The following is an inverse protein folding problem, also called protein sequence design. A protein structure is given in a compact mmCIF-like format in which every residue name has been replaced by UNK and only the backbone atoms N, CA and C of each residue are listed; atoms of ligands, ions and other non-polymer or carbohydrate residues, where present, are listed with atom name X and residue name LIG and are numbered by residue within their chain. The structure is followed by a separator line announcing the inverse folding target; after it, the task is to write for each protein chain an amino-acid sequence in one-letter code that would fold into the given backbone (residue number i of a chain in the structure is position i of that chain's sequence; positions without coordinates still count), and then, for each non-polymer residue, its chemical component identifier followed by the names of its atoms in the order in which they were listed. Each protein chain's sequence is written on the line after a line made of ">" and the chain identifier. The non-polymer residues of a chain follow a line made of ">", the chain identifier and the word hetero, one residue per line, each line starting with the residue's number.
data_IF_403062519316
#
_entry.id   IF_403062519316
#
_cell.length_a   1.000
_cell.length_b   1.000
_cell.length_c   1.000
_cell.angle_alpha   90.00
_cell.angle_beta   90.00
_cell.angle_gamma   90.00
#
_symmetry.space_group_name_H-M   'P 1'
#
loop_
_entity.id
_entity.type
_entity.pdbx_description
1 polymer ?
#
# COMPACT_ATOMS: atom_id res chain seq x y z
N UNK A 1 10.46 10.67 -12.45
CA UNK A 1 11.09 10.11 -10.91
C UNK A 1 10.98 8.75 -10.86
N UNK A 2 12.36 7.49 -10.34
CA UNK A 2 12.37 6.47 -10.36
C UNK A 2 11.78 6.32 -8.59
N UNK A 3 11.01 5.64 -8.35
CA UNK A 3 11.02 5.21 -6.53
C UNK A 3 10.64 3.26 -6.93
N UNK A 4 11.11 3.20 -5.57
CA UNK A 4 10.45 1.84 -5.34
C UNK A 4 10.48 1.37 -4.31
N UNK A 5 9.06 1.63 -3.90
CA UNK A 5 8.48 1.24 -2.42
C UNK A 5 8.61 -0.09 -2.36
N UNK A 6 8.44 -0.77 -1.15
CA UNK A 6 8.17 -2.50 -0.76
C UNK A 6 8.04 -2.35 0.13
N UNK A 7 6.91 -2.79 0.67
CA UNK A 7 5.64 -3.15 1.77
C UNK A 7 5.25 -4.44 2.10
N UNK A 8 4.99 -4.84 3.61
CA UNK A 8 4.52 -6.03 3.88
C UNK A 8 3.22 -6.71 3.00
N UNK A 9 3.64 -7.92 2.66
CA UNK A 9 2.16 -8.20 1.64
C UNK A 9 1.18 -8.79 2.62
N UNK A 10 1.25 -8.85 4.04
CA UNK A 10 0.17 -9.47 4.72
C UNK A 10 -0.58 -8.36 5.31
N UNK A 11 0.43 -7.41 5.59
CA UNK A 11 0.00 -5.82 6.16
C UNK A 11 -0.79 -5.45 5.08
N UNK A 12 0.05 -5.43 3.82
CA UNK A 12 -0.85 -4.65 2.88
C UNK A 12 -2.24 -5.35 2.05
N UNK A 13 -2.22 -6.71 2.62
CA UNK A 13 -3.31 -7.47 2.01
C UNK A 13 -4.71 -6.83 2.96
N UNK A 14 -4.45 -7.50 4.66
CA UNK A 14 -5.25 -6.63 5.11
C UNK A 14 -5.87 -5.43 5.27
N UNK A 15 -5.34 -4.02 4.73
CA UNK A 15 -5.81 -2.73 4.10
C UNK A 15 -6.72 -3.33 2.98
N UNK A 16 -5.91 -4.36 2.08
CA UNK A 16 -7.09 -4.23 0.76
C UNK A 16 -8.06 -4.65 0.81
N UNK A 17 -8.39 -5.94 1.70
CA UNK A 17 -9.42 -6.50 2.09
C UNK A 17 -10.70 -5.39 3.31
N UNK A 18 -9.89 -4.82 3.71
CA UNK A 18 -10.89 -4.39 4.80
C UNK A 18 -11.30 -2.89 3.67
N UNK A 19 -10.28 -2.52 2.46
CA UNK A 19 -11.23 -1.68 1.45
C UNK A 19 -12.32 -2.05 0.76
N UNK A 20 -12.11 -3.59 0.18
CA UNK A 20 -13.02 -4.62 -0.51
C UNK A 20 -14.42 -4.78 0.67
N UNK A 21 -13.93 -4.92 1.59
CA UNK A 21 -15.18 -5.49 2.44
C UNK A 21 -16.05 -3.66 3.20
N UNK A 22 -15.47 -2.77 2.85
CA UNK A 22 -16.23 -1.93 3.34
C UNK A 22 -17.31 -0.98 2.63
N UNK A 23 -18.77 -0.60 3.51
CA UNK A 23 -19.79 -0.31 2.79
C UNK A 23 -19.61 1.04 2.35
N UNK A 24 -18.84 1.99 2.70
CA UNK A 24 -18.46 2.98 2.36
C UNK A 24 -17.02 3.32 2.00
N UNK A 25 -16.28 3.82 1.31
CA UNK A 25 -15.15 4.67 0.93
C UNK A 25 -15.09 6.18 0.80
N UNK A 26 -13.69 6.72 1.41
CA UNK A 26 -13.48 7.70 0.55
C UNK A 26 -13.96 8.81 -0.51
N UNK A 27 -13.76 9.77 -0.55
CA UNK A 27 -13.96 10.50 -1.85
C UNK A 27 -13.02 10.11 -2.25
N UNK A 28 -12.96 9.93 -4.19
CA UNK A 28 -12.36 9.84 -5.08
C UNK A 28 -10.72 10.53 -5.38
N UNK A 29 -10.01 10.54 -5.52
CA UNK A 29 -8.94 10.78 -5.93
C UNK A 29 -8.66 11.26 -7.31
N UNK A 30 -8.74 12.16 -6.99
CA UNK A 30 -8.81 12.94 -8.88
C UNK A 30 -9.61 12.03 -10.03
N UNK A 31 -9.67 12.18 -11.09
CA UNK A 31 -10.47 11.34 -12.15
C UNK A 31 -10.68 9.71 -11.79
N UNK A 32 -10.03 9.41 -10.63
CA UNK A 32 -10.20 7.68 -10.32
C UNK A 32 -11.42 6.64 -9.82
N UNK A 33 -11.58 6.46 -10.65
CA UNK A 33 -13.36 5.78 -10.11
C UNK A 33 -13.37 5.05 -8.96
N UNK A 34 -14.81 5.88 -8.61
CA UNK A 34 -15.34 5.09 -6.79
C UNK A 34 -15.15 3.94 -6.82
N UNK A 35 -14.51 3.59 -5.34
CA UNK A 35 -14.68 2.36 -5.44
C UNK A 35 -13.81 1.98 -4.15
N UNK A 36 -13.22 0.29 -4.03
CA UNK A 36 -12.02 -0.36 -2.83
C UNK A 36 -10.63 0.48 -3.52
N UNK A 37 -9.77 1.16 -2.74
CA UNK A 37 -8.57 1.49 -2.89
C UNK A 37 -8.02 1.43 -1.63
N UNK A 38 -6.38 0.69 -2.38
CA UNK A 38 -5.48 1.81 -1.16
C UNK A 38 -5.01 2.47 -1.42
N UNK A 39 -4.33 3.29 -0.70
CA UNK A 39 -3.95 5.01 -0.88
C UNK A 39 -2.74 4.60 -0.57
N UNK A 40 -1.63 5.24 -1.66
CA UNK A 40 -0.18 5.51 -1.30
C UNK A 40 -0.19 7.15 -0.90
N UNK A 41 0.20 7.07 0.27
CA UNK A 41 0.79 8.55 0.41
C UNK A 41 2.58 8.76 0.75
N UNK A 42 3.07 9.81 0.52
CA UNK A 42 4.21 9.81 0.30
C UNK A 42 4.43 11.69 1.28
N UNK A 43 4.70 11.79 2.36
CA UNK A 43 4.20 12.69 3.31
C UNK A 43 5.66 12.78 3.70
N UNK A 44 5.43 12.42 5.26
CA UNK A 44 6.03 12.17 6.68
C UNK A 44 6.55 10.91 6.25
N UNK A 45 7.32 10.23 5.63
CA UNK A 45 8.17 8.93 5.47
C UNK A 45 6.68 8.26 3.85
N UNK A 46 6.82 7.16 4.14
CA UNK A 46 6.15 6.43 2.26
C UNK A 46 5.06 5.25 3.21
N UNK A 47 3.64 5.09 3.16
CA UNK A 47 2.81 4.17 3.53
C UNK A 47 1.33 4.35 2.42
N UNK A 48 1.12 2.62 2.90
CA UNK A 48 -0.10 2.45 2.43
C UNK A 48 -0.84 2.95 2.92
N UNK A 49 -2.58 3.23 3.06
CA UNK A 49 -4.28 2.91 4.30
C UNK A 49 -4.88 2.41 2.92
N UNK A 50 -5.35 2.26 3.77
CA UNK A 50 -7.29 1.64 3.49
C UNK A 50 -8.02 3.09 2.89
N UNK A 51 -8.57 3.23 1.56
CA UNK A 51 -9.66 4.14 1.61
C UNK A 51 -11.04 4.22 2.53
N UNK A 52 -11.78 2.81 2.78
CA UNK A 52 -12.57 1.95 3.23
C UNK A 52 -12.97 2.83 4.67
N UNK A 53 -14.15 3.03 5.19
CA UNK A 53 -15.14 3.69 6.53
C UNK A 53 -15.66 2.49 7.16
N UNK A 54 -15.72 2.74 8.27
CA UNK A 54 -14.62 3.45 9.32
C UNK A 54 -12.91 2.94 9.09
N UNK A 55 -12.33 3.95 8.86
CA UNK A 55 -10.95 3.53 9.16
C UNK A 55 -10.07 2.90 10.29
N UNK A 56 -9.64 1.88 9.96
CA UNK A 56 -9.36 0.90 10.99
C UNK A 56 -8.22 1.24 11.80
N UNK A 57 -8.59 1.22 13.18
CA UNK A 57 -7.33 1.55 14.32
C UNK A 57 -6.26 1.11 14.19
N UNK A 58 -4.99 2.12 14.07
CA UNK A 58 -3.66 2.17 14.47
C UNK A 58 -3.06 0.32 14.97
N UNK A 59 -1.97 0.31 14.02
CA UNK A 59 -1.52 -1.07 14.57
C UNK A 59 -0.70 -0.95 15.67
N UNK A 60 -0.62 -2.12 16.50
CA UNK A 60 0.56 -1.86 17.56
C UNK A 60 1.65 -1.88 17.72
N UNK A 61 2.44 -1.88 16.16
CA UNK A 61 3.79 -1.34 15.99
C UNK A 61 3.79 -0.42 15.13
N UNK A 62 2.55 0.57 15.02
CA UNK A 62 2.64 1.49 14.18
C UNK A 62 3.35 3.11 14.91
N UNK A 63 4.03 4.02 14.77
CA UNK A 63 3.53 5.40 15.18
C UNK A 63 3.25 5.78 16.15
N UNK A 64 3.00 6.13 16.82
CA UNK A 64 1.62 7.25 18.02
C UNK A 64 1.56 8.45 17.54
N UNK A 65 2.60 8.84 16.05
CA UNK A 65 1.74 9.96 15.19
C UNK A 65 0.50 9.24 14.55
N UNK A 66 0.07 7.96 14.13
CA UNK A 66 -0.19 7.35 13.05
C UNK A 66 -1.93 7.19 13.29
N UNK A 67 -3.10 7.60 13.37
CA UNK A 67 -4.54 7.77 13.59
C UNK A 67 -5.46 6.69 13.49
N UNK A 68 -4.41 6.56 11.94
CA UNK A 68 -5.68 5.87 11.21
C UNK A 68 -4.33 3.88 11.14
N UNK A 69 -4.64 3.24 10.60
CA UNK A 69 -3.81 2.44 10.22
C UNK A 69 -2.83 2.43 8.77
N UNK A 70 -1.81 2.77 9.02
CA UNK A 70 -0.78 2.41 7.77
C UNK A 70 0.11 1.63 7.66
N UNK A 71 0.21 0.94 6.58
CA UNK A 71 1.69 0.16 6.22
C UNK A 71 3.16 1.14 5.98
N UNK A 72 3.97 0.91 6.63
CA UNK A 72 4.66 1.91 5.98
C UNK A 72 6.03 1.14 5.40
N UNK A 73 6.29 1.64 4.31
CA UNK A 73 7.45 0.78 3.08
C UNK A 73 8.86 0.66 4.18
N UNK A 74 9.34 -0.41 3.58
CA UNK A 74 10.84 -0.08 4.26
C UNK A 74 11.60 0.25 4.01
N UNK A 75 12.45 1.10 5.07
CA UNK A 75 13.09 2.10 5.29
C UNK A 75 12.72 3.13 4.76
N UNK A 76 11.41 3.95 5.54
CA UNK A 76 10.70 4.84 5.26
C UNK A 76 9.14 5.33 6.09
N UNK A 77 9.70 5.08 7.89
CA UNK A 77 9.18 5.56 8.39
C UNK A 77 8.96 7.28 8.78
N UNK A 78 8.04 7.05 9.19
CA UNK A 78 7.96 8.61 9.89
C UNK A 78 8.95 9.41 10.48
N UNK A 79 9.47 10.68 9.98
CA UNK A 79 10.55 11.25 10.58
C UNK A 79 12.04 11.15 9.28
N UNK A 80 11.43 10.18 7.66
CA UNK A 80 12.26 10.39 7.40
C UNK A 80 11.13 11.08 5.54
N UNK A 81 11.17 12.11 5.77
CA UNK A 81 10.69 12.96 4.27
C UNK A 81 11.02 12.60 3.35
N UNK A 82 10.26 12.26 2.15
CA UNK A 82 10.72 12.37 1.19
C UNK A 82 11.30 13.77 0.60
N UNK A 83 12.44 13.40 -0.08
CA UNK A 83 13.80 14.64 0.04
C UNK A 83 12.92 15.92 -0.97
N UNK A 84 11.56 15.66 -1.32
CA UNK A 84 11.45 17.10 -2.19
C UNK A 84 10.36 18.00 -1.92
N UNK A 85 9.35 17.37 -0.52
CA UNK A 85 8.77 18.51 0.11
C UNK A 85 7.29 18.33 -0.78
N UNK A 86 6.77 17.58 -1.69
CA UNK A 86 5.93 17.09 -2.64
C UNK A 86 5.29 16.04 -1.83
N UNK A 87 4.22 16.77 -1.01
CA UNK A 87 3.08 15.20 -0.13
C UNK A 87 2.27 14.53 -1.92
N UNK A 88 2.47 13.64 -1.92
CA UNK A 88 2.32 12.40 -2.93
C UNK A 88 0.80 11.82 -2.40
N UNK A 89 -0.72 11.70 -2.81
CA UNK A 89 -1.47 10.48 -2.64
C UNK A 89 -1.85 10.20 -4.17
N UNK A 90 -1.50 8.58 -4.19
CA UNK A 90 -2.26 8.01 -5.92
C UNK A 90 -3.12 6.78 -4.47
N UNK A 91 -4.51 6.59 -5.78
CA UNK A 91 -5.14 5.68 -5.24
C UNK A 91 -4.92 4.79 -5.98
N UNK A 92 -4.93 3.49 -5.38
CA UNK A 92 -4.76 2.17 -6.09
C UNK A 92 -6.42 0.97 -6.11
N UNK A 93 -6.90 1.03 -7.33
CA UNK A 93 -7.58 0.75 -7.46
C UNK A 93 -8.17 -0.58 -7.10
N UNK A 94 -8.44 -1.35 -6.29
CA UNK A 94 -8.60 -2.89 -6.04
C UNK A 94 -9.58 -3.60 -6.92
N UNK A 95 -11.01 -3.16 -7.08
CA UNK A 95 -11.69 -4.05 -8.13
C UNK A 95 -12.09 -3.39 -9.48
N UNK A 96 -10.76 -2.64 -10.37
CA UNK A 96 -10.69 -2.24 -11.45
C UNK A 96 -11.56 -3.32 -12.85
N UNK A 97 -12.72 -3.04 -13.19
CA UNK A 97 -12.71 -4.11 -14.43
C UNK A 97 -11.89 -4.65 -14.88
N UNK A 98 -11.51 -5.56 -15.15
CA UNK A 98 -10.50 -6.59 -16.55
C UNK A 98 -9.49 -6.69 -15.51
N UNK A 99 -9.28 -6.17 -14.42
CA UNK A 99 -7.21 -6.51 -13.87
C UNK A 99 -7.63 -5.90 -12.28
N UNK A 100 -8.47 -6.77 -11.56
CA UNK A 100 -8.69 -6.64 -10.60
C UNK A 100 -7.55 -6.96 -8.90
N UNK A 101 -7.20 -5.69 -8.60
CA UNK A 101 -5.79 -5.98 -8.32
C UNK A 101 -5.43 -6.87 -6.95
N UNK A 102 -7.26 -6.71 -6.06
CA UNK A 102 -7.26 -7.62 -5.19
C UNK A 102 -7.06 -9.10 -5.58
N UNK A 103 -7.37 -9.73 -6.68
CA UNK A 103 -7.28 -10.84 -7.04
C UNK A 103 -5.57 -11.56 -6.77
N UNK A 104 -4.74 -10.15 -7.67
CA UNK A 104 -3.37 -10.56 -7.79
C UNK A 104 -2.37 -10.51 -6.27
N UNK A 105 -3.10 -9.70 -5.51
CA UNK A 105 -2.70 -9.78 -3.86
C UNK A 105 -2.85 -11.08 -3.18
N UNK A 106 -4.28 -11.30 -3.51
CA UNK A 106 -4.92 -12.88 -2.86
C UNK A 106 -3.79 -13.88 -3.50
N UNK A 107 -3.77 -13.65 -4.45
CA UNK A 107 -3.17 -15.42 -5.45
C UNK A 107 -1.61 -15.17 -5.00
N UNK A 108 -0.79 -14.06 -5.04
CA UNK A 108 0.53 -13.90 -4.50
C UNK A 108 1.01 -13.85 -3.04
N UNK A 109 -0.30 -13.88 -1.65
CA UNK A 109 -0.32 -14.54 -0.65
C UNK A 109 -0.21 -15.71 -0.73
N UNK A 110 -1.47 -16.75 -1.38
CA UNK A 110 -1.04 -18.09 -1.32
C UNK A 110 -0.17 -18.62 -2.10
N UNK A 111 0.65 -18.07 -2.51
CA UNK A 111 2.14 -18.54 -3.58
C UNK A 111 2.93 -18.23 -2.37
N UNK A 112 3.12 -17.53 -1.45
CA UNK A 112 4.34 -17.37 -0.63
C UNK A 112 4.69 -16.15 -1.22
N UNK A 113 4.35 -15.15 -1.64
CA UNK A 113 4.95 -14.33 -1.88
C UNK A 113 4.82 -12.99 -0.12
N UNK A 114 5.46 -12.21 -0.11
CA UNK A 114 5.97 -11.39 1.31
C UNK A 114 5.90 -10.03 1.48
N UNK A 115 6.14 -9.70 -0.10
CA UNK A 115 6.25 -8.26 -0.04
C UNK A 115 5.75 -7.58 -1.25
N UNK A 116 4.74 -6.93 -0.73
CA UNK A 116 4.48 -5.58 -2.12
C UNK A 116 5.54 -4.93 -2.83
N UNK A 117 5.68 -4.68 -3.92
CA UNK A 117 6.06 -4.12 -4.40
C UNK A 117 5.54 -2.40 -5.22
N UNK A 118 5.62 -1.26 -4.89
CA UNK A 118 5.08 -0.41 -6.02
C UNK A 118 6.33 0.28 -6.49
N UNK A 119 6.27 0.52 -7.93
CA UNK A 119 7.29 1.27 -8.59
C UNK A 119 7.06 2.72 -9.16
N UNK A 120 7.54 3.61 -9.16
CA UNK A 120 6.75 4.54 -9.53
C UNK A 120 8.07 5.42 -10.96
N UNK A 121 7.62 4.93 -11.99
CA UNK A 121 8.70 5.21 -13.19
C UNK A 121 7.88 6.61 -14.11
N UNK A 122 8.55 7.06 -14.51
CA UNK A 122 8.27 8.33 -15.62
C UNK A 122 6.36 8.40 -15.56
N UNK A 123 5.78 8.67 -14.26
CA UNK A 123 4.26 8.76 -14.45
C UNK A 123 3.68 7.24 -14.44
N UNK A 124 4.27 6.79 -14.89
CA UNK A 124 3.97 5.06 -14.83
C UNK A 124 3.71 4.50 -13.14
N UNK A 125 2.80 3.87 -12.90
CA UNK A 125 2.38 2.92 -11.36
C UNK A 125 2.54 1.69 -11.76
N UNK A 126 3.34 1.01 -10.92
CA UNK A 126 3.15 -0.59 -11.15
C UNK A 126 3.14 -0.84 -9.81
N UNK A 127 2.54 -2.28 -9.43
CA UNK A 127 2.13 -2.57 -8.45
C UNK A 127 2.33 -4.63 -8.79
N UNK A 128 3.25 -4.69 -8.15
CA UNK A 128 4.00 -6.27 -8.18
C UNK A 128 3.97 -6.76 -6.66
N UNK A 129 3.79 -8.55 -6.52
CA UNK A 129 4.04 -9.45 -5.37
C UNK A 129 5.63 -10.26 -5.37
N UNK A 130 6.53 -10.01 -4.96
CA UNK A 130 7.88 -10.65 -4.93
C UNK A 130 7.79 -11.41 -3.88
N UNK A 131 8.68 -12.27 -3.99
CA UNK A 131 9.66 -12.89 -2.54
C UNK A 131 10.60 -11.97 -2.34
N UNK A 132 10.94 -12.23 -1.29
CA UNK A 132 12.05 -11.37 -0.70
C UNK A 132 12.99 -13.18 -0.31
N UNK A 133 13.91 -13.01 -1.21
CA UNK A 133 15.21 -13.93 -1.23
C UNK A 133 15.58 -14.24 -0.06
N UNK A 134 14.93 -15.83 0.64
CA UNK A 134 15.25 -15.83 2.05
C UNK A 134 16.74 -16.28 1.67
N UNK A 135 18.13 -15.60 2.31
CA UNK A 135 19.05 -15.48 2.38
C UNK A 135 19.39 -16.95 2.95
N UNK A 136 19.99 -18.20 2.47
CA UNK A 136 19.97 -19.00 3.02
C UNK A 136 21.42 -18.99 4.18
N UNK A 137 20.74 -19.40 5.30
CA UNK A 137 21.49 -18.94 6.29
C UNK A 137 22.42 -20.41 6.36
N UNK A 138 24.10 -19.93 5.81
CA UNK A 138 24.77 -21.14 6.31
C UNK A 138 25.04 -21.37 7.40
N UNK A 139 24.57 -22.24 7.92
CA UNK A 139 24.88 -23.42 9.04
C UNK A 139 25.47 -24.38 8.54
#
# INVERSE_FOLDING_TARGET
>A
MNSVFRFNLAAAMELAEHAVSAAEHGDPIDDEPAGPALLLVADDGVYLMSNGLPQPPPGPDQPATSTVRAVFAEHRSPGQPTHDGDDLLIALPLSQPGDPLIEKLRAASRTGHDALVITLLDDQLTVAATRTPHAPRLG
#
